data_IF_632880991345
#
_entry.id   IF_632880991345
#
_cell.length_a   1.000
_cell.length_b   1.000
_cell.length_c   1.000
_cell.angle_alpha   90.00
_cell.angle_beta   90.00
_cell.angle_gamma   90.00
#
_symmetry.space_group_name_H-M   'P 1'
#
loop_
_entity.id
_entity.type
_entity.pdbx_description
1 polymer ?
#
# COMPACT_ATOMS: atom_id res chain seq x y z
N UNK A 1 31.53 7.35 10.56
CA UNK A 1 31.67 6.08 11.16
C UNK A 1 30.36 6.10 12.18
N UNK A 2 29.90 7.51 12.54
CA UNK A 2 29.19 7.35 13.53
C UNK A 2 27.39 7.71 12.74
N UNK A 3 27.45 8.25 11.73
CA UNK A 3 26.16 8.32 11.17
C UNK A 3 25.69 6.91 10.70
N UNK A 4 26.27 5.48 11.14
CA UNK A 4 25.99 4.14 10.29
C UNK A 4 26.07 3.54 11.77
N UNK A 5 26.18 4.28 12.42
CA UNK A 5 25.63 3.53 14.00
C UNK A 5 24.48 3.95 14.71
N UNK A 6 23.94 5.50 14.63
CA UNK A 6 22.44 6.26 14.91
C UNK A 6 21.46 4.95 13.81
N UNK A 7 21.89 5.01 12.39
CA UNK A 7 21.08 4.25 11.67
C UNK A 7 20.65 2.77 12.10
N UNK A 8 21.53 2.24 12.77
CA UNK A 8 21.54 0.52 13.15
C UNK A 8 20.91 0.20 14.31
N UNK A 9 20.96 1.51 15.46
CA UNK A 9 20.62 1.71 16.28
C UNK A 9 19.04 1.72 16.68
N UNK A 10 18.91 3.08 15.89
CA UNK A 10 17.18 3.36 15.16
C UNK A 10 16.38 2.07 14.59
N UNK A 11 16.84 1.76 13.83
CA UNK A 11 16.80 0.60 13.46
C UNK A 11 16.12 -1.29 14.12
N UNK A 12 17.02 -0.92 15.00
CA UNK A 12 16.99 -2.39 16.27
C UNK A 12 15.58 -1.94 17.12
N UNK A 13 15.75 -0.41 17.62
CA UNK A 13 14.54 -0.05 18.17
C UNK A 13 13.02 0.15 17.84
N UNK A 14 13.24 0.62 16.67
CA UNK A 14 12.11 0.18 15.61
C UNK A 14 11.44 -1.27 15.47
N UNK A 15 12.44 -2.19 15.17
CA UNK A 15 11.57 -3.55 15.71
C UNK A 15 11.61 -4.09 16.61
N UNK A 16 12.33 -3.53 17.84
CA UNK A 16 12.18 -4.10 19.07
C UNK A 16 11.00 -3.73 19.39
N UNK A 17 10.47 -1.82 18.88
CA UNK A 17 8.98 -1.67 19.32
C UNK A 17 7.91 -2.16 18.89
N UNK A 18 8.23 -2.43 17.46
CA UNK A 18 7.55 -3.34 16.95
C UNK A 18 6.67 -4.72 17.16
N UNK A 19 7.84 -6.09 17.76
CA UNK A 19 7.81 -6.66 18.40
C UNK A 19 6.93 -6.61 19.63
N UNK A 20 7.46 -5.80 20.59
CA UNK A 20 7.05 -5.54 21.63
C UNK A 20 5.30 -5.21 21.78
N UNK A 21 5.45 -4.31 20.40
CA UNK A 21 3.87 -3.78 20.13
C UNK A 21 3.08 -4.95 19.72
N UNK A 22 3.61 -6.21 19.12
CA UNK A 22 2.88 -7.30 18.46
C UNK A 22 2.98 -8.32 19.77
N UNK A 23 3.77 -8.31 20.58
CA UNK A 23 3.70 -9.14 22.19
C UNK A 23 2.86 -7.92 22.96
N UNK A 24 2.57 -7.47 22.86
CA UNK A 24 1.43 -6.48 24.41
C UNK A 24 0.50 -6.44 23.16
N UNK A 25 -0.11 -6.48 21.67
CA UNK A 25 -1.47 -7.05 21.45
C UNK A 25 -1.43 -8.07 21.36
N UNK A 26 -0.81 -9.11 21.30
CA UNK A 26 -1.16 -10.99 21.84
C UNK A 26 -2.23 -11.04 23.40
N UNK A 27 -1.74 -9.93 24.49
CA UNK A 27 -1.87 -9.86 25.71
C UNK A 27 -2.93 -9.01 25.87
N UNK A 28 -4.57 -9.40 25.93
CA UNK A 28 -5.64 -8.19 26.15
C UNK A 28 -5.73 -7.22 27.15
N UNK A 29 -5.10 -8.04 28.00
CA UNK A 29 -5.18 -7.86 29.85
C UNK A 29 -4.23 -6.29 30.18
N UNK A 30 -2.92 -6.27 29.47
CA UNK A 30 -2.27 -4.86 29.66
C UNK A 30 -2.70 -3.75 29.18
N UNK A 31 -3.25 -3.67 27.44
CA UNK A 31 -4.29 -2.73 27.66
C UNK A 31 -5.85 -2.38 28.43
N UNK A 32 -6.24 -3.06 28.37
CA UNK A 32 -7.20 -2.99 29.67
C UNK A 32 -6.90 -2.87 30.91
N UNK A 33 -5.73 -3.07 31.60
CA UNK A 33 -4.87 -2.92 32.88
C UNK A 33 -4.92 -1.03 32.80
N UNK A 34 -4.16 -0.68 31.41
CA UNK A 34 -4.00 0.16 31.12
C UNK A 34 -4.69 1.60 30.94
N UNK A 35 -5.81 1.02 30.40
CA UNK A 35 -7.26 2.18 30.43
C UNK A 35 -7.68 2.42 32.01
N UNK A 36 -7.61 1.09 33.16
CA UNK A 36 -8.58 1.32 34.48
C UNK A 36 -7.42 2.30 35.14
N UNK A 37 -6.10 2.33 35.07
CA UNK A 37 -5.71 3.05 35.43
C UNK A 37 -5.29 4.32 34.86
N UNK A 38 -5.98 5.21 34.25
CA UNK A 38 -6.30 6.03 33.62
C UNK A 38 -6.88 7.06 34.87
N UNK A 39 -6.03 7.97 35.59
CA UNK A 39 -7.00 8.67 37.03
C UNK A 39 -8.08 9.53 36.71
N UNK A 40 -8.33 10.40 35.68
CA UNK A 40 -9.15 11.54 35.61
C UNK A 40 -10.06 11.12 34.79
N UNK A 41 -10.80 9.89 34.05
CA UNK A 41 -11.43 9.40 33.17
C UNK A 41 -12.86 8.43 34.44
N UNK A 42 -13.90 8.96 34.41
CA UNK A 42 -15.42 8.46 34.65
C UNK A 42 -15.22 6.72 34.72
N UNK A 43 -16.12 6.08 35.93
CA UNK A 43 -16.29 4.85 35.08
C UNK A 43 -17.01 4.18 34.06
N UNK A 44 -17.79 4.98 33.54
CA UNK A 44 -18.47 4.72 32.46
C UNK A 44 -17.88 5.21 31.03
N UNK A 45 -16.76 6.16 30.78
CA UNK A 45 -15.46 6.30 29.80
C UNK A 45 -14.35 5.32 30.23
N UNK A 46 -14.45 4.46 31.10
CA UNK A 46 -13.51 3.34 31.14
C UNK A 46 -14.44 2.26 30.38
N UNK A 47 -15.34 1.73 31.06
CA UNK A 47 -16.07 0.66 30.68
C UNK A 47 -16.24 0.88 28.81
N UNK A 48 -16.52 1.86 27.93
CA UNK A 48 -16.77 2.22 26.93
C UNK A 48 -14.92 2.27 25.86
N UNK A 49 -14.63 2.61 26.66
CA UNK A 49 -13.10 2.84 25.81
C UNK A 49 -12.56 0.55 25.96
N UNK A 50 -12.78 0.53 27.17
CA UNK A 50 -11.96 -1.24 26.85
C UNK A 50 -13.48 -2.15 26.31
N UNK A 51 -14.68 -1.68 26.10
CA UNK A 51 -14.96 -2.45 24.86
C UNK A 51 -14.98 -1.93 23.83
N UNK A 52 -14.76 -1.06 23.03
CA UNK A 52 -14.10 -0.48 22.20
C UNK A 52 -12.71 -0.92 21.45
N UNK A 53 -11.83 -1.05 23.04
CA UNK A 53 -10.40 -1.56 22.67
C UNK A 53 -10.53 -3.32 22.40
N UNK A 54 -11.34 -4.04 22.98
CA UNK A 54 -11.72 -5.30 22.95
C UNK A 54 -12.48 -5.52 21.56
N UNK A 55 -13.26 -4.73 20.87
CA UNK A 55 -13.60 -4.75 19.14
C UNK A 55 -12.48 -4.63 18.64
N UNK A 56 -11.58 -3.51 18.47
CA UNK A 56 -10.51 -3.59 17.86
C UNK A 56 -9.55 -4.70 18.09
N UNK A 57 -9.26 -5.29 19.26
CA UNK A 57 -8.56 -6.48 19.31
C UNK A 57 -9.09 -7.50 19.03
N UNK A 58 -10.10 -7.87 19.11
CA UNK A 58 -10.40 -9.08 18.30
C UNK A 58 -10.37 -8.69 16.71
N UNK A 59 -10.95 -8.05 16.59
CA UNK A 59 -10.30 -7.56 14.72
C UNK A 59 -8.89 -7.55 14.11
N UNK A 60 -7.70 -7.43 15.33
CA UNK A 60 -6.95 -7.46 14.69
C UNK A 60 -6.35 -8.74 14.89
N UNK A 61 -6.64 -9.53 15.87
CA UNK A 61 -6.27 -11.13 15.88
C UNK A 61 -6.68 -11.96 15.01
N UNK A 62 -8.06 -11.42 14.35
CA UNK A 62 -8.56 -12.17 13.42
C UNK A 62 -7.75 -12.12 11.75
N UNK A 63 -7.03 -10.28 11.90
CA UNK A 63 -6.59 -10.40 10.87
C UNK A 63 -4.97 -11.22 10.66
N UNK A 64 -4.34 -10.95 11.92
CA UNK A 64 -3.27 -11.90 11.88
C UNK A 64 -3.46 -13.33 12.29
N UNK A 65 -4.26 -13.54 12.10
CA UNK A 65 -4.80 -15.13 11.79
C UNK A 65 -5.02 -15.56 11.14
N UNK A 66 -5.17 -15.02 9.88
CA UNK A 66 -5.43 -15.01 8.60
C UNK A 66 -4.19 -15.58 8.10
N UNK A 67 -3.19 -14.44 8.47
CA UNK A 67 -1.77 -14.37 7.97
C UNK A 67 -0.86 -15.66 8.40
N UNK A 68 -0.93 -16.20 9.74
CA UNK A 68 -0.70 -17.07 10.22
C UNK A 68 -1.24 -18.35 9.53
N UNK A 69 -2.32 -18.40 9.75
CA UNK A 69 -3.22 -19.76 8.84
C UNK A 69 -2.81 -19.94 7.40
N UNK A 70 -2.14 -19.13 6.69
CA UNK A 70 -1.38 -19.04 5.74
C UNK A 70 -0.07 -19.43 5.43
N UNK A 71 0.09 -19.14 6.22
CA UNK A 71 1.94 -19.48 6.74
C UNK A 71 1.85 -20.87 7.16
N UNK A 72 0.98 -21.35 7.73
CA UNK A 72 1.04 -22.77 8.66
C UNK A 72 0.31 -23.50 7.34
N UNK A 73 -0.40 -23.49 6.75
CA UNK A 73 -1.03 -24.00 5.66
C UNK A 73 0.25 -24.21 4.03
N UNK A 74 0.83 -23.17 4.28
CA UNK A 74 1.96 -23.15 3.08
C UNK A 74 3.46 -24.84 3.23
N UNK A 75 3.42 -24.48 4.41
CA UNK A 75 4.03 -25.80 5.14
C UNK A 75 3.86 -27.32 4.93
N UNK A 76 2.16 -27.04 4.98
CA UNK A 76 1.71 -28.77 4.85
C UNK A 76 1.77 -29.60 3.47
N UNK A 77 1.54 -30.66 3.56
CA UNK A 77 0.92 -31.72 1.75
C UNK A 77 0.05 -31.28 1.46
N UNK A 78 -0.57 -31.54 0.37
CA UNK A 78 -1.72 -31.10 -0.19
C UNK A 78 -2.76 -32.22 0.33
N UNK A 79 -2.17 -32.89 0.28
CA UNK A 79 -3.96 -33.99 1.17
C UNK A 79 -3.98 -33.67 2.56
N UNK A 80 -2.74 -33.38 3.47
CA UNK A 80 -3.09 -32.82 4.64
C UNK A 80 -3.70 -31.55 5.01
N UNK A 81 -3.29 -30.96 4.10
CA UNK A 81 -4.34 -29.56 4.24
C UNK A 81 -5.77 -30.09 3.75
N UNK A 82 -6.20 -30.63 2.96
CA UNK A 82 -7.64 -31.40 2.58
C UNK A 82 -8.21 -32.16 3.88
N UNK A 83 -7.41 -32.34 4.61
CA UNK A 83 -8.04 -33.81 5.33
C UNK A 83 -8.12 -32.80 6.93
N UNK A 84 -7.29 -31.59 7.68
CA UNK A 84 -7.68 -30.52 8.02
C UNK A 84 -6.60 -29.20 8.04
N UNK A 85 -7.85 -28.64 8.18
CA UNK A 85 -7.03 -26.79 7.42
C UNK A 85 -6.40 -26.47 8.79
N UNK A 86 -6.97 -26.56 10.08
CA UNK A 86 -6.33 -25.85 11.17
C UNK A 86 -5.53 -26.64 12.18
N UNK A 87 -5.22 -28.27 11.69
CA UNK A 87 -4.18 -28.76 12.60
C UNK A 87 -2.76 -28.11 11.73
N UNK A 88 -2.10 -28.04 12.78
CA UNK A 88 -0.85 -27.86 12.75
C UNK A 88 0.16 -28.86 11.41
N UNK A 89 1.07 -28.45 11.29
CA UNK A 89 1.75 -29.24 10.24
C UNK A 89 2.35 -30.54 10.42
N UNK A 90 1.71 -31.68 10.08
CA UNK A 90 2.36 -33.20 10.56
C UNK A 90 4.17 -33.15 10.42
N UNK A 91 4.41 -32.72 8.98
CA UNK A 91 5.58 -32.22 8.20
C UNK A 91 6.04 -30.95 7.89
N UNK A 92 6.73 -30.08 8.48
CA UNK A 92 7.41 -29.05 8.15
C UNK A 92 8.23 -28.75 6.36
N UNK A 93 6.93 -28.55 5.34
CA UNK A 93 7.48 -28.67 3.93
C UNK A 93 7.76 -27.64 3.37
N UNK A 94 9.33 -27.05 3.84
CA UNK A 94 9.87 -25.72 3.52
C UNK A 94 10.54 -25.72 1.69
N UNK A 95 10.16 -27.04 1.34
CA UNK A 95 10.29 -27.35 -0.13
C UNK A 95 8.48 -26.63 -0.79
N UNK A 96 8.08 -26.65 -0.28
CA UNK A 96 6.42 -25.92 -0.75
C UNK A 96 7.35 -23.90 -1.55
N UNK A 97 7.93 -23.81 -1.22
CA UNK A 97 9.17 -22.33 -0.89
C UNK A 97 9.34 -22.66 -2.63
N UNK A 98 10.15 -23.58 -2.80
CA UNK A 98 11.04 -24.04 -3.94
C UNK A 98 10.28 -24.28 -4.92
N UNK A 99 8.91 -24.90 -4.62
CA UNK A 99 8.05 -25.47 -5.85
C UNK A 99 7.21 -24.16 -6.60
N UNK A 100 6.99 -23.20 -5.40
CA UNK A 100 6.16 -21.52 -5.81
C UNK A 100 7.17 -20.88 -6.38
N UNK A 101 8.15 -20.89 -6.54
CA UNK A 101 9.36 -20.18 -7.35
C UNK A 101 9.54 -21.38 -9.02
N UNK A 102 9.25 -22.17 -8.87
CA UNK A 102 9.24 -23.26 -9.92
C UNK A 102 8.09 -23.13 -10.98
N UNK A 103 7.09 -23.37 -10.10
CA UNK A 103 5.69 -23.79 -10.74
C UNK A 103 4.95 -22.56 -10.94
N UNK A 104 4.95 -21.79 -10.08
CA UNK A 104 4.05 -20.20 -10.18
C UNK A 104 5.19 -19.65 -11.46
N UNK A 105 4.40 -19.92 -12.71
CA UNK A 105 4.89 -18.99 -13.70
C UNK A 105 3.73 -18.83 -14.89
N UNK A 106 4.20 -17.32 -15.87
CA UNK A 106 2.66 -17.50 -16.51
C UNK A 106 3.35 -16.84 -18.05
N UNK A 107 3.56 -17.33 -19.06
CA UNK A 107 3.94 -17.54 -20.64
C UNK A 107 5.75 -17.12 -20.58
N UNK A 108 5.75 -18.54 -20.09
CA UNK A 108 7.36 -18.12 -19.70
C UNK A 108 8.06 -17.46 -18.84
N UNK A 109 7.39 -16.55 -18.37
CA UNK A 109 7.98 -15.81 -17.07
C UNK A 109 7.90 -16.35 -15.71
N UNK A 110 8.96 -16.56 -15.78
CA UNK A 110 8.93 -17.26 -13.84
C UNK A 110 8.49 -16.46 -12.71
N UNK A 111 8.56 -17.01 -12.10
CA UNK A 111 8.29 -15.78 -10.35
C UNK A 111 9.19 -15.14 -9.98
N UNK A 112 10.46 -15.24 -10.13
CA UNK A 112 11.77 -13.74 -10.07
C UNK A 112 11.28 -12.64 -10.84
N UNK A 113 11.41 -12.92 -11.85
CA UNK A 113 10.71 -11.78 -13.26
C UNK A 113 9.81 -10.94 -13.09
N UNK A 114 8.66 -11.95 -12.82
CA UNK A 114 6.83 -11.05 -12.46
C UNK A 114 7.36 -10.52 -11.15
N UNK A 115 8.23 -11.36 -9.87
CA UNK A 115 8.62 -10.36 -8.84
C UNK A 115 9.34 -8.97 -9.06
N UNK A 116 10.25 -8.91 -10.04
CA UNK A 116 10.94 -7.73 -10.53
C UNK A 116 10.03 -6.75 -11.13
N UNK A 117 8.78 -7.45 -12.36
CA UNK A 117 7.90 -6.72 -12.81
C UNK A 117 7.11 -5.89 -11.82
N UNK A 118 6.64 -6.53 -10.75
CA UNK A 118 5.69 -6.10 -9.70
C UNK A 118 6.61 -4.46 -9.03
N UNK A 119 7.94 -5.06 -8.69
CA UNK A 119 8.55 -3.74 -8.35
C UNK A 119 8.13 -2.37 -9.12
N UNK A 120 8.95 -2.32 -10.18
CA UNK A 120 8.91 -1.35 -11.18
C UNK A 120 7.73 -1.21 -11.64
N UNK A 121 6.30 -2.10 -11.99
CA UNK A 121 5.36 -1.57 -11.75
C UNK A 121 4.23 -1.03 -10.75
N UNK A 122 4.73 -1.21 -9.43
CA UNK A 122 4.15 -0.75 -8.37
C UNK A 122 4.93 0.19 -8.17
N UNK A 123 6.26 0.78 -8.16
CA UNK A 123 6.77 1.61 -7.80
C UNK A 123 7.16 2.91 -8.32
N UNK A 124 6.41 2.67 -10.11
CA UNK A 124 6.27 3.00 -11.10
C UNK A 124 5.18 4.18 -10.78
N UNK A 125 4.12 3.55 -10.93
CA UNK A 125 2.80 3.44 -10.72
C UNK A 125 2.74 4.87 -9.41
N UNK A 126 3.54 4.39 -8.38
CA UNK A 126 3.34 4.88 -6.97
C UNK A 126 3.75 6.72 -7.51
N UNK A 127 5.17 6.72 -7.95
CA UNK A 127 5.57 7.65 -8.18
C UNK A 127 4.88 8.47 -9.04
N UNK A 128 4.70 7.97 -10.33
CA UNK A 128 3.64 8.97 -11.41
C UNK A 128 2.53 9.33 -10.75
N UNK A 129 1.85 8.57 -10.25
CA UNK A 129 1.19 8.94 -9.53
C UNK A 129 0.49 9.86 -8.63
N UNK A 130 1.64 10.05 -7.38
CA UNK A 130 1.85 10.76 -6.52
C UNK A 130 2.41 12.04 -6.91
N UNK A 131 3.31 12.24 -7.74
CA UNK A 131 3.34 13.48 -8.60
C UNK A 131 2.75 14.40 -9.33
N UNK A 132 1.85 13.32 -10.06
CA UNK A 132 0.70 13.84 -11.04
C UNK A 132 0.37 15.05 -9.72
N UNK A 133 -0.27 14.30 -8.38
CA UNK A 133 -1.26 14.54 -7.71
C UNK A 133 -0.72 15.65 -6.66
N UNK A 134 0.31 15.44 -6.65
CA UNK A 134 1.21 16.76 -6.08
C UNK A 134 1.16 18.33 -6.57
N UNK A 135 1.56 17.97 -7.99
CA UNK A 135 1.56 19.10 -9.32
C UNK A 135 0.30 19.74 -9.18
N UNK A 136 -1.08 18.77 -9.51
CA UNK A 136 -2.26 19.40 -9.60
C UNK A 136 -2.69 20.20 -8.58
N UNK A 137 -2.70 19.52 -7.83
CA UNK A 137 -3.16 20.00 -5.75
C UNK A 137 -2.22 21.38 -5.59
N UNK A 138 -0.88 21.06 -5.68
CA UNK A 138 -0.27 22.59 -5.59
C UNK A 138 -0.99 23.41 -6.52
N UNK A 139 -1.13 23.57 -7.95
CA UNK A 139 -1.55 24.32 -8.82
C UNK A 139 -2.83 25.40 -8.34
N UNK A 140 -3.94 24.00 -8.19
CA UNK A 140 -5.15 24.13 -7.67
C UNK A 140 -5.00 25.02 -6.06
N UNK A 141 -4.24 24.83 -5.42
CA UNK A 141 -4.53 25.07 -3.70
C UNK A 141 -3.83 26.87 -4.23
N UNK A 142 -2.70 27.25 -4.83
CA UNK A 142 -2.07 28.44 -5.26
C UNK A 142 -2.29 29.42 -6.09
N UNK A 143 -2.77 28.96 -7.44
CA UNK A 143 -2.77 29.81 -8.30
C UNK A 143 -4.26 30.03 -9.04
N UNK A 144 -4.74 31.31 -9.17
CA UNK A 144 -5.45 31.32 -9.50
C UNK A 144 -5.66 31.89 -10.99
N UNK A 145 -6.77 30.92 -11.65
CA UNK A 145 -6.67 31.17 -13.10
C UNK A 145 -8.45 31.41 -13.11
N UNK A 146 -8.89 31.66 -14.95
CA UNK A 146 -10.32 31.60 -14.76
C UNK A 146 -11.37 30.39 -14.59
N UNK A 147 -10.45 29.76 -14.99
CA UNK A 147 -11.93 28.70 -15.33
C UNK A 147 -11.89 27.49 -13.89
N UNK A 148 -11.00 28.29 -12.54
CA UNK A 148 -10.85 26.87 -11.48
C UNK A 148 -11.53 26.58 -11.02
N UNK A 149 -12.62 27.56 -10.57
CA UNK A 149 -13.94 26.75 -9.65
C UNK A 149 -14.88 25.93 -10.92
N UNK A 150 -14.67 25.99 -12.29
CA UNK A 150 -15.57 25.17 -13.05
C UNK A 150 -14.89 23.70 -12.77
N UNK A 151 -13.20 23.91 -12.96
CA UNK A 151 -12.47 22.58 -13.35
C UNK A 151 -12.62 21.39 -11.84
N UNK A 152 -13.04 22.57 -10.28
CA UNK A 152 -12.38 21.98 -9.50
C UNK A 152 -14.45 21.36 -9.09
N UNK A 153 -15.15 21.94 -9.52
CA UNK A 153 -16.06 21.54 -9.36
C UNK A 153 -16.37 20.20 -10.25
N UNK A 154 -16.14 20.25 -11.57
CA UNK A 154 -16.16 19.34 -12.12
C UNK A 154 -15.31 18.02 -11.96
N UNK A 155 -14.16 18.20 -10.96
CA UNK A 155 -13.53 17.12 -10.28
C UNK A 155 -14.34 16.46 -9.18
N UNK A 156 -14.68 17.66 -7.85
CA UNK A 156 -15.92 17.17 -7.44
C UNK A 156 -16.95 16.22 -7.80
N UNK A 157 -17.57 16.40 -9.01
CA UNK A 157 -18.62 15.74 -9.38
C UNK A 157 -18.10 14.40 -10.10
N UNK A 158 -16.76 14.36 -11.00
CA UNK A 158 -16.05 13.17 -10.99
C UNK A 158 -15.83 12.18 -10.21
N UNK A 159 -15.36 12.30 -8.57
CA UNK A 159 -15.59 11.70 -8.08
C UNK A 159 -16.68 11.10 -6.89
N UNK A 160 -17.47 11.92 -7.10
CA UNK A 160 -18.64 11.41 -6.45
C UNK A 160 -19.37 10.38 -7.69
N UNK A 161 -19.49 10.39 -8.47
CA UNK A 161 -19.79 9.35 -9.68
C UNK A 161 -19.10 8.11 -9.37
N UNK A 162 -19.86 7.05 -8.90
CA UNK A 162 -19.27 5.70 -9.16
C UNK A 162 -19.25 5.44 -10.64
N UNK A 163 -17.98 5.38 -10.99
CA UNK A 163 -17.61 4.83 -12.26
C UNK A 163 -17.39 3.44 -12.03
N UNK A 164 -18.47 2.64 -12.95
CA UNK A 164 -17.72 1.15 -13.15
C UNK A 164 -17.53 1.00 -14.40
N UNK A 165 -16.78 -0.16 -14.62
CA UNK A 165 -16.59 -0.51 -16.16
C UNK A 165 -15.82 0.51 -17.09
N UNK A 166 -14.32 1.12 -15.90
CA UNK A 166 -13.08 1.06 -16.17
C UNK A 166 -11.94 0.62 -17.21
N UNK A 167 -12.37 -0.53 -16.96
CA UNK A 167 -10.79 -1.17 -17.81
C UNK A 167 -11.21 -1.88 -19.04
N UNK A 168 -12.34 -2.29 -20.01
CA UNK A 168 -12.63 -2.43 -21.03
C UNK A 168 -12.27 -0.46 -21.48
N UNK A 169 -12.50 0.18 -21.44
CA UNK A 169 -12.05 1.42 -22.08
C UNK A 169 -10.64 2.22 -21.96
N UNK A 170 -10.32 1.57 -20.51
CA UNK A 170 -8.45 2.14 -20.57
C UNK A 170 -7.73 0.97 -21.52
N UNK A 171 -8.28 -0.59 -21.60
CA UNK A 171 -7.52 -1.24 -22.63
C UNK A 171 -7.85 -0.93 -23.93
N UNK A 172 -8.71 0.02 -24.65
CA UNK A 172 -9.24 0.58 -25.80
C UNK A 172 -8.06 1.37 -25.88
N UNK A 173 -7.84 1.93 -25.18
CA UNK A 173 -6.76 3.67 -25.14
C UNK A 173 -5.38 3.06 -25.03
N UNK A 174 -5.07 2.46 -24.47
CA UNK A 174 -3.53 1.76 -24.48
C UNK A 174 -3.07 0.97 -24.93
N UNK A 175 -4.61 0.21 -26.39
CA UNK A 175 -4.01 -0.72 -27.26
C UNK A 175 -3.90 0.45 -28.62
N UNK A 176 -4.97 1.72 -28.59
CA UNK A 176 -4.94 2.62 -29.72
C UNK A 176 -3.38 3.27 -29.69
N UNK A 177 -2.85 3.45 -28.33
CA UNK A 177 -1.67 4.19 -28.20
C UNK A 177 -0.37 3.49 -28.45
N UNK A 178 -0.74 1.55 -28.51
CA UNK A 178 0.44 1.08 -28.51
C UNK A 178 1.54 0.71 -27.63
N UNK A 179 0.77 0.97 -26.46
CA UNK A 179 1.71 0.60 -25.43
C UNK A 179 1.45 -0.20 -24.29
N UNK A 180 0.54 -1.37 -25.18
CA UNK A 180 0.84 -2.76 -24.25
C UNK A 180 2.36 -3.04 -24.45
N UNK A 181 2.01 -4.13 -22.95
CA UNK A 181 3.19 -4.78 -23.05
C UNK A 181 4.60 -4.26 -22.92
N UNK A 182 4.38 -2.95 -22.52
CA UNK A 182 5.82 -1.89 -22.71
C UNK A 182 5.55 -1.04 -21.14
N UNK A 183 6.59 -0.70 -20.53
CA UNK A 183 6.63 0.10 -19.47
C UNK A 183 6.26 1.60 -19.64
N UNK A 184 5.72 2.53 -21.11
CA UNK A 184 5.40 3.51 -21.21
C UNK A 184 3.56 3.05 -20.89
N UNK A 185 3.50 1.86 -20.44
CA UNK A 185 1.90 1.92 -20.19
C UNK A 185 1.92 2.60 -17.94
N UNK A 186 2.76 2.96 -17.50
CA UNK A 186 3.11 3.67 -16.37
C UNK A 186 2.41 4.96 -16.33
N UNK A 187 2.28 5.53 -18.48
CA UNK A 187 1.74 7.00 -18.58
C UNK A 187 0.58 6.88 -18.01
N UNK A 188 -0.49 5.81 -18.19
CA UNK A 188 -1.77 5.81 -17.90
C UNK A 188 -2.08 6.07 -16.40
N UNK A 189 -0.85 6.13 -15.53
CA UNK A 189 -1.01 6.00 -13.88
C UNK A 189 -1.17 8.06 -13.38
N UNK A 190 -0.77 8.50 -14.74
CA UNK A 190 -0.86 10.00 -14.47
C UNK A 190 -1.71 10.55 -14.05
N UNK A 191 -2.71 9.92 -13.33
CA UNK A 191 -4.16 10.52 -13.08
C UNK A 191 -3.80 11.57 -12.11
N UNK A 192 -4.30 12.59 -12.55
CA UNK A 192 -3.80 13.83 -11.47
C UNK A 192 -5.09 14.12 -10.54
N UNK A 193 -6.36 13.63 -10.98
CA UNK A 193 -7.97 14.10 -10.37
C UNK A 193 -8.38 12.44 -9.52
N UNK A 194 -8.84 12.56 -8.44
CA UNK A 194 -9.05 11.52 -7.78
C UNK A 194 -9.33 11.99 -5.82
N UNK A 195 -9.50 11.56 -5.04
CA UNK A 195 -9.48 11.18 -3.64
C UNK A 195 -8.00 11.98 -3.11
N UNK A 196 -7.16 11.41 -3.79
CA UNK A 196 -5.47 11.63 -3.40
C UNK A 196 -5.17 13.41 -3.72
N UNK A 197 -5.66 13.77 -4.81
CA UNK A 197 -5.95 15.26 -5.55
C UNK A 197 -6.45 15.95 -4.01
N UNK A 198 -7.58 15.36 -3.63
CA UNK A 198 -8.39 16.78 -2.81
C UNK A 198 -7.38 16.63 -1.31
N UNK A 199 -6.77 15.80 -0.93
CA UNK A 199 -5.43 15.59 0.44
C UNK A 199 -4.60 16.35 0.12
N UNK A 200 -3.84 16.55 -1.43
CA UNK A 200 -2.81 17.29 -1.82
C UNK A 200 -3.18 18.34 -1.72
N UNK A 201 -4.35 18.79 -2.47
CA UNK A 201 -5.35 20.31 -2.58
C UNK A 201 -4.97 20.91 -1.15
N UNK A 202 -5.92 20.03 -0.24
CA UNK A 202 -6.02 20.49 1.21
C UNK A 202 -4.75 21.09 1.67
N UNK A 203 -3.66 20.14 1.59
CA UNK A 203 -2.68 20.60 2.50
C UNK A 203 -1.53 21.40 1.60
N UNK A 204 -1.69 21.73 0.48
CA UNK A 204 -1.07 22.92 -0.01
C UNK A 204 -2.17 24.04 -0.24
N UNK A 205 -2.97 23.90 -0.16
CA UNK A 205 -4.14 24.76 0.67
C UNK A 205 -3.83 25.49 2.25
N UNK A 206 -3.65 24.75 3.19
CA UNK A 206 -3.52 24.97 4.32
C UNK A 206 -1.70 25.85 5.10
N UNK A 207 -0.76 25.33 3.18
CA UNK A 207 0.21 26.13 3.98
C UNK A 207 0.50 27.41 3.76
N UNK A 208 1.45 28.42 4.56
CA UNK A 208 1.27 29.82 4.69
C UNK A 208 1.92 30.29 3.26
N UNK A 209 1.51 31.34 2.56
CA UNK A 209 1.74 31.91 1.85
C UNK A 209 2.86 32.73 1.84
N UNK A 210 3.28 32.96 2.73
CA UNK A 210 4.71 33.62 3.05
C UNK A 210 5.84 33.25 2.47
N UNK A 211 6.02 32.08 2.65
CA UNK A 211 6.93 31.01 2.10
C UNK A 211 6.78 31.44 0.58
N UNK A 212 5.46 31.77 0.00
CA UNK A 212 5.76 31.78 -1.68
C UNK A 212 6.40 33.50 -1.90
N UNK A 213 5.88 34.20 -1.13
CA UNK A 213 5.74 35.71 -1.02
C UNK A 213 7.29 36.08 -0.66
N UNK A 214 8.06 35.71 0.13
CA UNK A 214 9.41 35.77 0.33
C UNK A 214 10.13 34.64 -0.78
N UNK A 215 10.33 34.19 -1.45
CA UNK A 215 11.22 33.22 -2.53
C UNK A 215 10.51 34.20 -3.48
N UNK A 216 9.57 34.59 -3.78
CA UNK A 216 9.45 35.47 -5.32
C UNK A 216 10.15 36.80 -5.17
N UNK A 217 10.43 37.65 -3.68
CA UNK A 217 11.24 38.50 -3.23
C UNK A 217 12.72 38.37 -3.72
N UNK A 218 12.94 37.21 -3.01
CA UNK A 218 14.42 36.85 -3.87
C UNK A 218 14.18 36.08 -5.10
N UNK A 219 13.25 36.80 -5.56
CA UNK A 219 13.67 36.35 -7.16
C UNK A 219 13.51 35.02 -8.09
N UNK A 220 12.88 34.30 -6.63
CA UNK A 220 12.64 32.57 -7.46
C UNK A 220 11.64 32.37 -8.43
N UNK A 221 11.52 31.53 -9.42
CA UNK A 221 10.65 30.86 -10.45
C UNK A 221 9.91 30.27 -9.78
N UNK A 222 8.57 30.45 -10.48
CA UNK A 222 7.36 29.35 -10.18
C UNK A 222 7.99 27.99 -9.83
N UNK A 223 8.52 27.41 -10.70
CA UNK A 223 9.02 25.84 -10.71
C UNK A 223 10.22 26.00 -9.27
N UNK A 224 11.06 26.67 -9.08
CA UNK A 224 12.23 26.88 -8.09
C UNK A 224 11.20 27.08 -7.28
N UNK A 225 10.14 27.80 -6.55
CA UNK A 225 9.11 27.50 -5.55
C UNK A 225 8.49 26.33 -5.01
N UNK A 226 8.09 25.82 -6.04
CA UNK A 226 7.46 24.22 -5.97
C UNK A 226 8.57 23.08 -5.54
N UNK A 227 9.59 23.32 -6.18
CA UNK A 227 10.43 22.52 -5.81
C UNK A 227 11.33 22.18 -4.64
N UNK A 228 11.86 23.67 -4.19
CA UNK A 228 12.88 23.61 -3.79
C UNK A 228 11.84 23.99 -1.95
N UNK A 229 11.04 24.28 -1.97
CA UNK A 229 9.99 24.84 -1.05
C UNK A 229 8.80 24.38 -0.76
N UNK A 230 7.58 24.34 -1.75
CA UNK A 230 6.51 23.82 -1.32
C UNK A 230 6.54 21.53 -1.52
N UNK A 231 7.64 21.36 -2.05
CA UNK A 231 7.72 20.19 -2.41
C UNK A 231 8.38 19.69 -1.58
N UNK A 232 9.14 19.96 -0.89
CA UNK A 232 10.01 19.37 0.28
C UNK A 232 8.84 19.24 1.62
N UNK A 233 8.54 20.13 1.94
CA UNK A 233 7.62 20.77 3.05
C UNK A 233 6.01 19.26 3.11
N UNK A 234 5.97 18.92 1.80
CA UNK A 234 4.28 17.99 1.54
C UNK A 234 4.99 16.80 1.70
N UNK A 235 6.30 16.50 0.96
CA UNK A 235 7.26 15.32 1.33
C UNK A 235 6.79 14.23 2.08
N UNK A 236 6.60 14.43 3.68
CA UNK A 236 6.09 13.63 4.49
C UNK A 236 4.47 12.93 4.20
N UNK A 237 4.04 13.99 3.66
CA UNK A 237 2.57 13.88 3.44
C UNK A 237 2.25 12.64 1.92
N UNK A 238 3.26 13.46 1.22
CA UNK A 238 3.45 12.38 -0.25
C UNK A 238 4.37 11.34 -0.53
N UNK A 239 4.58 10.54 0.76
CA UNK A 239 5.37 9.58 0.91
C UNK A 239 4.44 8.40 0.93
N UNK A 240 3.71 9.30 2.19
CA UNK A 240 2.09 8.11 2.81
C UNK A 240 1.07 7.82 1.69
N UNK A 241 1.12 8.95 1.00
CA UNK A 241 -0.07 8.28 -0.30
C UNK A 241 0.88 7.56 -1.06
N UNK A 242 2.11 8.00 -1.59
CA UNK A 242 2.33 7.31 -2.80
C UNK A 242 2.83 5.84 -2.35
N UNK A 243 3.36 5.33 -0.74
CA UNK A 243 2.89 4.09 -0.40
C UNK A 243 2.21 3.76 0.16
N UNK A 244 0.78 4.36 -0.12
CA UNK A 244 -0.79 3.47 -0.03
C UNK A 244 -0.78 3.25 -1.27
N UNK A 245 -0.52 4.08 -2.19
CA UNK A 245 -0.79 3.70 -4.15
C UNK A 245 -0.01 2.33 -4.42
N UNK A 246 1.48 2.77 -3.69
CA UNK A 246 2.21 1.00 -3.64
C UNK A 246 1.98 -0.29 -3.27
N UNK A 247 0.88 -0.16 -2.94
CA UNK A 247 0.50 -1.11 -1.76
C UNK A 247 -0.85 -1.96 -2.68
N UNK A 248 -1.64 -0.70 -3.26
CA UNK A 248 -2.64 -1.15 -3.82
C UNK A 248 -2.08 -1.46 -5.65
N UNK A 249 -1.20 -0.59 -6.15
CA UNK A 249 -1.02 -1.69 -7.27
C UNK A 249 0.40 -2.54 -7.62
N UNK A 250 0.78 -3.18 -6.27
CA UNK A 250 1.18 -3.99 -5.74
C UNK A 250 0.68 -5.33 -5.80
N UNK A 251 -0.46 -5.19 -5.20
CA UNK A 251 -1.75 -6.48 -5.77
C UNK A 251 -2.55 -6.01 -6.74
N UNK A 252 -2.72 -5.61 -7.49
CA UNK A 252 -3.42 -5.00 -8.84
C UNK A 252 -2.44 -6.21 -9.56
N UNK A 253 -3.93 -7.39 -10.24
CA UNK A 253 -3.69 -7.82 -11.13
C UNK A 253 -4.73 -7.95 -12.58
N UNK A 254 -5.52 -6.85 -12.57
CA UNK A 254 -6.48 -6.79 -13.52
C UNK A 254 -6.07 -6.13 -14.41
N UNK A 255 -5.70 -5.20 -13.86
CA UNK A 255 -4.35 -4.05 -15.30
C UNK A 255 -3.43 -4.75 -15.85
N UNK A 256 -2.35 -5.44 -15.47
CA UNK A 256 -1.30 -6.11 -15.77
C UNK A 256 -1.51 -7.23 -16.86
N UNK A 257 -3.05 -8.04 -16.23
CA UNK A 257 -3.48 -9.51 -16.76
C UNK A 257 -3.96 -9.06 -18.31
N UNK A 258 -4.74 -8.00 -18.18
CA UNK A 258 -4.74 -7.18 -19.96
C UNK A 258 -4.06 -6.71 -20.41
N UNK A 259 -3.19 -5.64 -20.39
CA UNK A 259 -2.06 -4.90 -20.71
C UNK A 259 -0.52 -5.26 -20.43
N UNK A 260 -0.17 -6.13 -19.56
CA UNK A 260 1.03 -6.17 -19.56
C UNK A 260 1.19 -8.04 -19.63
N UNK A 261 0.59 -8.74 -20.77
CA UNK A 261 0.82 -10.05 -20.84
C UNK A 261 2.49 -10.33 -21.24
N UNK A 262 3.13 -9.56 -21.74
CA UNK A 262 4.63 -10.41 -21.44
C UNK A 262 5.25 -9.86 -20.89
N UNK A 263 4.82 -8.91 -19.85
CA UNK A 263 5.54 -8.47 -18.66
C UNK A 263 4.71 -8.58 -17.21
N UNK A 264 4.49 -9.89 -16.85
CA UNK A 264 3.07 -10.28 -16.03
C UNK A 264 3.86 -9.66 -14.74
N UNK A 265 2.64 -9.10 -13.76
CA UNK A 265 3.31 -9.05 -12.28
C UNK A 265 3.20 -10.47 -11.39
N UNK A 266 3.39 -10.06 -10.26
CA UNK A 266 3.78 -11.56 -9.17
C UNK A 266 2.07 -11.69 -9.10
N UNK A 267 1.55 -11.06 -8.54
CA UNK A 267 -0.23 -10.55 -8.57
C UNK A 267 -0.75 -11.64 -9.57
N UNK A 268 -0.38 -11.28 -11.15
CA UNK A 268 -1.14 -11.88 -11.89
C UNK A 268 -0.54 -13.28 -12.16
N UNK A 269 0.76 -13.32 -11.76
CA UNK A 269 0.72 -15.23 -11.96
C UNK A 269 0.04 -15.67 -10.54
N UNK A 270 0.34 -15.28 -9.28
CA UNK A 270 -0.68 -15.93 -8.76
C UNK A 270 -2.07 -15.86 -8.90
N UNK A 271 -2.56 -14.69 -9.06
CA UNK A 271 -4.10 -15.43 -9.53
C UNK A 271 -4.44 -16.23 -10.65
N UNK A 272 -3.38 -16.06 -12.18
CA UNK A 272 -3.36 -17.17 -12.65
C UNK A 272 -3.17 -18.68 -12.37
N UNK A 273 -2.42 -18.90 -11.31
CA UNK A 273 -2.04 -20.05 -10.79
C UNK A 273 -3.24 -20.71 -9.80
N UNK A 274 -3.63 -19.51 -9.18
CA UNK A 274 -5.15 -19.96 -8.13
C UNK A 274 -6.40 -20.50 -9.26
N UNK A 275 -6.48 -20.16 -10.48
CA UNK A 275 -7.73 -19.94 -11.50
C UNK A 275 -7.23 -21.53 -12.08
N UNK A 276 -5.55 -21.71 -12.35
CA UNK A 276 -4.78 -23.65 -12.56
C UNK A 276 -5.59 -24.50 -11.67
N UNK A 277 -5.67 -24.02 -10.78
CA UNK A 277 -5.92 -25.01 -9.51
C UNK A 277 -7.42 -25.91 -9.36
N UNK A 278 -8.54 -25.01 -10.50
CA UNK A 278 -9.49 -25.19 -10.43
C UNK A 278 -9.50 -26.47 -11.85
N UNK A 279 -8.94 -26.48 -12.50
CA UNK A 279 -8.58 -27.75 -13.70
C UNK A 279 -7.75 -28.34 -14.01
N UNK A 280 -6.41 -28.25 -13.12
CA UNK A 280 -5.41 -29.21 -12.78
C UNK A 280 -4.63 -29.11 -11.43
N UNK A 281 -5.14 -30.07 -10.48
CA UNK A 281 -5.05 -30.51 -9.59
C UNK A 281 -3.27 -31.25 -9.48
N UNK A 282 -3.43 -31.95 -9.96
CA UNK A 282 -2.26 -32.57 -10.05
C UNK A 282 -1.01 -31.31 -10.36
N UNK A 283 -0.81 -30.59 -10.65
CA UNK A 283 0.65 -29.77 -11.01
C UNK A 283 0.08 -28.61 -10.11
N UNK A 284 -1.24 -27.86 -9.80
CA UNK A 284 -1.28 -26.87 -9.11
C UNK A 284 -1.96 -27.22 -7.28
N UNK A 285 -1.35 -26.84 -6.69
CA UNK A 285 -1.08 -27.54 -5.16
C UNK A 285 -1.82 -25.97 -4.50
N UNK A 286 -2.59 -26.12 -3.55
CA UNK A 286 -3.12 -25.33 -2.23
C UNK A 286 -1.98 -24.17 -1.50
N UNK A 287 -1.28 -25.69 -1.21
CA UNK A 287 -0.17 -25.75 -0.48
C UNK A 287 1.32 -24.49 -1.08
N UNK A 288 1.50 -25.08 -2.34
CA UNK A 288 2.29 -24.34 -2.81
C UNK A 288 1.33 -22.78 -3.18
N UNK A 289 0.09 -22.86 -3.42
CA UNK A 289 -0.16 -21.50 -3.68
C UNK A 289 -0.53 -20.14 -2.66
N UNK A 290 -0.44 -21.22 -1.41
CA UNK A 290 0.29 -20.57 -0.39
C UNK A 290 1.57 -19.90 0.06
N UNK A 291 2.67 -20.79 -0.31
CA UNK A 291 3.78 -20.53 -0.08
C UNK A 291 4.16 -19.52 -1.22
N UNK A 292 3.64 -19.24 -2.29
CA UNK A 292 3.52 -17.97 -3.29
C UNK A 292 2.69 -16.98 -2.89
N UNK A 293 1.93 -16.82 -1.68
CA UNK A 293 1.18 -15.91 -1.56
C UNK A 293 2.06 -15.07 -0.35
N UNK A 294 3.06 -15.80 0.74
CA UNK A 294 3.38 -15.99 1.62
C UNK A 294 4.43 -15.01 1.12
N UNK A 295 5.67 -15.89 -0.09
CA UNK A 295 6.58 -15.01 -0.71
C UNK A 295 6.33 -13.08 -1.00
N UNK A 296 5.20 -13.13 -1.92
CA UNK A 296 4.48 -12.08 -2.55
C UNK A 296 4.30 -10.97 -1.24
N UNK A 297 3.51 -11.54 -0.05
CA UNK A 297 3.51 -10.49 0.72
C UNK A 297 4.74 -9.63 1.64
N UNK A 298 5.94 -9.97 1.39
CA UNK A 298 7.12 -10.02 2.09
C UNK A 298 7.67 -8.41 1.92
N UNK A 299 7.79 -8.55 0.33
CA UNK A 299 7.95 -6.76 0.53
C UNK A 299 6.55 -5.80 1.13
N UNK A 300 5.66 -6.09 0.78
CA UNK A 300 4.53 -4.92 1.95
C UNK A 300 4.49 -5.15 3.13
N UNK A 301 4.87 -6.33 3.78
CA UNK A 301 4.66 -6.47 5.32
C UNK A 301 6.05 -5.56 5.70
N UNK A 302 7.23 -5.75 4.77
CA UNK A 302 9.01 -5.01 5.30
C UNK A 302 8.85 -3.53 4.96
N UNK A 303 8.07 -2.71 3.79
CA UNK A 303 7.74 -1.48 3.41
C UNK A 303 6.53 -1.26 4.90
N UNK A 304 5.60 -1.73 5.44
CA UNK A 304 4.67 -1.37 6.60
C UNK A 304 5.63 -1.18 7.67
N UNK A 305 6.00 -2.73 7.93
CA UNK A 305 6.81 -2.32 9.13
C UNK A 305 8.43 -1.45 9.06
N UNK A 306 8.75 -0.86 8.10
CA UNK A 306 9.67 -0.05 7.98
C UNK A 306 9.22 1.17 7.87
N UNK A 307 8.21 1.34 7.49
CA UNK A 307 7.97 2.93 7.47
C UNK A 307 6.67 3.66 8.80
N UNK A 308 6.14 2.01 9.29
CA UNK A 308 4.88 2.33 10.10
C UNK A 308 4.65 3.65 10.70
N UNK A 309 5.95 4.49 11.61
CA UNK A 309 6.13 5.56 12.43
C UNK A 309 5.65 6.57 11.28
N UNK A 310 6.17 7.09 10.29
CA UNK A 310 6.01 7.78 9.15
C UNK A 310 4.32 7.94 8.58
N UNK A 311 3.61 6.56 8.70
CA UNK A 311 2.65 6.54 8.09
C UNK A 311 1.61 6.92 9.12
N UNK A 312 1.92 6.25 10.08
CA UNK A 312 0.95 6.61 11.74
C UNK A 312 0.95 8.39 11.98
N UNK A 313 2.52 9.25 11.88
CA UNK A 313 2.45 10.70 12.19
C UNK A 313 1.91 11.34 11.34
N UNK A 314 1.53 11.11 9.69
CA UNK A 314 1.08 11.58 8.52
C UNK A 314 -0.73 11.32 8.85
N UNK A 315 -0.77 10.34 9.11
CA UNK A 315 -2.80 9.95 9.54
C UNK A 315 -3.20 10.87 10.54
N UNK A 316 -2.60 11.07 11.51
CA UNK A 316 -2.59 11.67 12.80
C UNK A 316 -2.69 13.40 12.38
N UNK A 317 -1.70 13.64 11.70
CA UNK A 317 -1.68 14.80 11.70
C UNK A 317 -2.80 15.76 10.20
N UNK A 318 -3.30 14.52 9.93
CA UNK A 318 -4.36 14.76 8.97
C UNK A 318 -6.05 15.09 9.72
N UNK A 319 -5.92 14.13 10.78
CA UNK A 319 -6.57 14.21 11.71
C UNK A 319 -6.68 15.45 13.22
N UNK A 320 -7.41 16.36 12.02
CA UNK A 320 -8.30 18.06 13.51
C UNK A 320 -6.94 18.20 14.19
N UNK A 321 -6.43 19.44 13.83
CA UNK A 321 -6.65 20.46 14.88
C UNK A 321 -7.65 20.90 15.17
N UNK A 322 -8.78 20.88 16.42
CA UNK A 322 -9.42 21.32 16.70
C UNK A 322 -9.27 21.83 17.76
#
# INVERSE_FOLDING_TARGET
>A
MEKNQITKISFVSSAGKLLLGIFSFLIPPIGIVRIAKRPRESIGAKILTSIVFLIFWLYAVTLVFAMGWTLMNSLKTNPEFFEDMMALPKQWLWSNYQKALSLINYNGVNFVAMFINSIWFALGSAVLSTLSHAVTGYIFAKYNFFSKKVFFNFIIFTIALPVVGTLPSLYQVVNSMGINDSPLFLITQLGGFGGNFLITYAFFKSMDKTYIEAARMDGASHFTIFRKIMLPQAAPMLFSIGLLYFIVQWNNYEQPILMLSKMPTLSTGLYLFSEKMIFDSVNASQTVYFAGIVLASLPVVLLVALFHDKIMENVSAGGIKG
#
